data_IF_620774271790
#
_entry.id   IF_620774271790
#
_cell.length_a   1.000
_cell.length_b   1.000
_cell.length_c   1.000
_cell.angle_alpha   90.00
_cell.angle_beta   90.00
_cell.angle_gamma   90.00
#
_symmetry.space_group_name_H-M   'P 1'
#
loop_
_entity.id
_entity.type
_entity.pdbx_description
1 polymer ?
#
# COMPACT_ATOMS: atom_id res chain seq x y z
N UNK A 1 -30.62 -34.38 -30.49
CA UNK A 1 -29.79 -33.35 -29.80
C UNK A 1 -28.23 -33.33 -30.13
N UNK A 2 -27.67 -32.41 -30.78
CA UNK A 2 -26.47 -32.63 -31.80
C UNK A 2 -25.32 -32.31 -30.65
N UNK A 3 -24.37 -33.69 -30.28
CA UNK A 3 -22.79 -33.48 -29.46
C UNK A 3 -22.43 -32.35 -29.25
N UNK A 4 -22.00 -31.64 -29.89
CA UNK A 4 -21.25 -30.36 -30.49
C UNK A 4 -21.19 -29.06 -29.41
N UNK A 5 -22.82 -29.13 -29.50
CA UNK A 5 -23.61 -28.29 -29.00
C UNK A 5 -22.26 -27.50 -26.98
N UNK A 6 -22.55 -28.89 -26.84
CA UNK A 6 -22.19 -29.28 -25.39
C UNK A 6 -20.51 -28.63 -25.25
N UNK A 7 -19.63 -28.94 -26.27
CA UNK A 7 -18.58 -28.72 -26.51
C UNK A 7 -18.32 -27.16 -26.90
N UNK A 8 -19.27 -26.79 -27.95
CA UNK A 8 -19.08 -25.21 -27.62
C UNK A 8 -19.49 -24.42 -26.83
N UNK A 9 -20.63 -24.90 -25.94
CA UNK A 9 -20.63 -24.00 -24.35
C UNK A 9 -19.92 -24.33 -23.20
N UNK A 10 -19.10 -25.71 -23.78
CA UNK A 10 -17.78 -25.61 -22.61
C UNK A 10 -16.76 -24.73 -22.89
N UNK A 11 -16.48 -24.76 -24.20
CA UNK A 11 -15.48 -24.08 -24.92
C UNK A 11 -15.74 -22.53 -25.00
N UNK A 12 -17.49 -21.80 -24.95
CA UNK A 12 -17.77 -20.47 -24.34
C UNK A 12 -17.43 -19.95 -22.99
N UNK A 13 -17.80 -21.25 -21.85
CA UNK A 13 -17.51 -20.56 -21.19
C UNK A 13 -15.86 -20.71 -20.26
N UNK A 14 -14.86 -21.84 -20.74
CA UNK A 14 -14.02 -21.09 -20.52
C UNK A 14 -13.38 -20.26 -21.17
N UNK A 15 -13.85 -19.43 -22.36
CA UNK A 15 -13.17 -18.40 -23.21
C UNK A 15 -14.02 -17.06 -22.28
N UNK A 16 -15.52 -17.42 -21.65
CA UNK A 16 -15.60 -15.89 -21.12
C UNK A 16 -14.97 -16.07 -19.51
N UNK A 17 -14.39 -17.08 -18.76
CA UNK A 17 -13.58 -17.19 -17.65
C UNK A 17 -12.21 -16.78 -18.02
N UNK A 18 -11.82 -16.57 -18.89
CA UNK A 18 -10.12 -16.12 -19.49
C UNK A 18 -10.47 -15.02 -19.77
N UNK A 19 -11.33 -14.29 -20.61
CA UNK A 19 -12.07 -12.90 -20.69
C UNK A 19 -12.26 -12.30 -19.13
N UNK A 20 -13.20 -12.51 -18.53
CA UNK A 20 -13.50 -11.92 -17.30
C UNK A 20 -12.08 -12.28 -16.49
N UNK A 21 -11.06 -13.27 -16.29
CA UNK A 21 -10.03 -13.41 -15.30
C UNK A 21 -8.37 -11.93 -16.05
N UNK A 22 -9.10 -12.06 -17.62
CA UNK A 22 -7.86 -11.07 -18.14
C UNK A 22 -8.49 -9.44 -17.76
N UNK A 23 -9.63 -8.75 -17.78
CA UNK A 23 -10.65 -7.93 -17.71
C UNK A 23 -10.34 -7.61 -15.89
N UNK A 24 -10.44 -8.44 -14.51
CA UNK A 24 -10.62 -8.53 -13.76
C UNK A 24 -8.75 -8.06 -13.75
N UNK A 25 -7.95 -8.59 -14.18
CA UNK A 25 -6.66 -8.50 -13.92
C UNK A 25 -6.06 -6.86 -14.48
N UNK A 26 -6.38 -6.26 -15.71
CA UNK A 26 -6.46 -5.12 -16.42
C UNK A 26 -7.23 -4.26 -15.19
N UNK A 27 -8.13 -4.24 -14.62
CA UNK A 27 -8.49 -3.17 -14.09
C UNK A 27 -8.34 -2.92 -12.32
N UNK A 28 -7.56 -4.31 -12.14
CA UNK A 28 -6.85 -4.63 -10.72
C UNK A 28 -5.60 -3.35 -10.97
N UNK A 29 -4.87 -3.81 -12.28
CA UNK A 29 -3.66 -3.28 -12.42
C UNK A 29 -3.66 -1.39 -12.31
N UNK A 30 -4.89 -1.52 -13.37
CA UNK A 30 -5.62 -0.05 -13.66
C UNK A 30 -5.82 0.77 -11.93
N UNK A 31 -6.28 0.19 -11.19
CA UNK A 31 -6.61 0.09 -9.77
C UNK A 31 -5.05 0.80 -8.80
N UNK A 32 -4.71 -0.57 -8.92
CA UNK A 32 -3.28 -0.31 -7.96
C UNK A 32 -2.03 0.87 -8.63
N UNK A 33 -2.46 1.50 -10.75
CA UNK A 33 -1.85 2.25 -10.63
C UNK A 33 -2.62 4.05 -9.98
N UNK A 34 -3.70 3.90 -10.21
CA UNK A 34 -4.39 4.68 -9.91
C UNK A 34 -4.35 4.97 -8.46
N UNK A 35 -4.36 3.97 -7.36
CA UNK A 35 -4.28 4.02 -5.75
C UNK A 35 -2.41 4.59 -5.48
N UNK A 36 -1.69 4.02 -6.63
CA UNK A 36 0.03 4.74 -6.17
C UNK A 36 -0.09 6.30 -7.10
N UNK A 37 -0.20 6.38 -8.01
CA UNK A 37 -0.12 7.61 -8.80
C UNK A 37 -1.35 9.44 -8.32
N UNK A 38 -2.58 8.60 -7.98
CA UNK A 38 -3.81 9.85 -8.49
C UNK A 38 -4.05 10.27 -7.17
N UNK A 39 -3.99 11.57 -6.86
CA UNK A 39 -4.53 12.34 -6.01
C UNK A 39 -6.13 12.34 -5.61
N UNK A 40 -6.92 11.51 -7.03
CA UNK A 40 -8.03 11.68 -6.09
C UNK A 40 -8.76 10.71 -5.66
N UNK A 41 -8.14 9.62 -5.11
CA UNK A 41 -8.26 8.84 -4.61
C UNK A 41 -7.87 8.67 -2.63
N UNK A 42 -7.51 10.43 -2.56
CA UNK A 42 -7.18 11.37 -1.45
C UNK A 42 -8.52 11.45 -0.60
N UNK A 43 -9.44 11.37 -1.28
CA UNK A 43 -11.11 11.92 -0.63
C UNK A 43 -11.44 10.64 -0.02
N UNK A 44 -11.45 9.36 -0.51
CA UNK A 44 -11.35 8.14 0.66
C UNK A 44 -10.73 8.33 2.21
N UNK A 45 -11.60 8.34 3.00
CA UNK A 45 -11.23 8.30 4.79
C UNK A 45 -10.32 7.26 4.70
N UNK A 46 -9.55 7.57 5.97
CA UNK A 46 -8.41 6.78 6.30
C UNK A 46 -8.39 5.39 6.08
N UNK A 47 -10.28 5.14 7.04
CA UNK A 47 -10.00 3.38 6.34
C UNK A 47 -9.93 2.75 5.37
N UNK A 48 -10.53 3.79 4.46
CA UNK A 48 -11.11 2.56 2.89
C UNK A 48 -9.24 3.00 2.50
N UNK A 49 -8.36 3.86 2.41
CA UNK A 49 -7.26 4.06 2.28
C UNK A 49 -6.64 3.05 2.90
N UNK A 50 -6.50 2.43 3.90
CA UNK A 50 -5.65 1.39 4.89
C UNK A 50 -6.37 0.47 4.01
N UNK A 51 -7.82 0.11 3.79
CA UNK A 51 -8.00 -1.33 3.70
C UNK A 51 -7.83 -1.34 2.16
N UNK A 52 -7.86 -0.76 1.15
CA UNK A 52 -7.37 -0.66 0.09
C UNK A 52 -6.07 -1.13 -0.02
N UNK A 53 -4.63 -0.29 0.57
CA UNK A 53 -3.47 -0.78 0.64
C UNK A 53 -3.24 -2.15 1.23
N UNK A 54 -4.21 -2.62 1.76
CA UNK A 54 -3.72 -3.70 2.60
C UNK A 54 -4.34 -5.04 1.65
N UNK A 55 -5.55 -4.61 0.53
CA UNK A 55 -6.26 -5.47 -0.10
C UNK A 55 -4.88 -5.60 -1.22
N UNK A 56 -4.31 -4.35 -1.86
CA UNK A 56 -3.64 -4.32 -3.11
C UNK A 56 -2.19 -5.34 -2.49
N UNK A 57 -1.75 -4.87 -1.28
CA UNK A 57 -0.71 -5.97 -1.01
C UNK A 57 -0.96 -7.18 -0.85
N UNK A 58 -2.00 -8.07 0.03
CA UNK A 58 -2.26 -8.92 -0.22
C UNK A 58 -2.72 -9.68 -1.73
N UNK A 59 -3.06 -9.02 -2.51
CA UNK A 59 -3.04 -9.68 -3.86
C UNK A 59 -1.80 -10.00 -4.49
N UNK A 60 -0.34 -9.80 -3.87
CA UNK A 60 1.00 -10.22 -3.90
C UNK A 60 1.10 -11.55 -3.57
N UNK A 61 0.33 -11.66 -3.00
CA UNK A 61 0.33 -13.68 -2.90
C UNK A 61 -0.07 -14.36 -4.19
N UNK A 62 -0.60 -13.80 -4.89
CA UNK A 62 -0.53 -14.47 -6.14
C UNK A 62 0.52 -14.29 -7.13
N UNK A 63 1.28 -13.42 -6.83
CA UNK A 63 2.69 -13.86 -7.66
C UNK A 63 3.29 -15.37 -7.71
N UNK A 64 4.01 -15.72 -8.57
CA UNK A 64 4.49 -16.52 -9.15
C UNK A 64 5.78 -17.00 -8.23
N UNK A 65 6.87 -15.78 -7.59
CA UNK A 65 7.99 -15.91 -6.87
C UNK A 65 8.13 -14.69 -6.11
N UNK A 66 8.47 -14.63 -4.34
CA UNK A 66 8.75 -13.62 -3.82
C UNK A 66 9.34 -12.64 -4.07
N UNK A 67 10.08 -12.37 -5.03
CA UNK A 67 11.12 -11.84 -5.67
C UNK A 67 10.03 -10.79 -6.86
N UNK A 68 9.27 -11.42 -7.34
CA UNK A 68 7.81 -11.14 -8.37
C UNK A 68 7.04 -10.32 -7.22
N UNK A 69 6.31 -10.51 -6.01
CA UNK A 69 5.73 -9.89 -5.06
C UNK A 69 6.19 -8.82 -3.93
N UNK A 70 7.87 -8.41 -3.85
CA UNK A 70 8.35 -7.73 -3.07
C UNK A 70 8.52 -6.95 -4.48
N UNK A 71 8.61 -6.93 -5.73
CA UNK A 71 8.82 -6.15 -6.37
C UNK A 71 7.90 -4.89 -6.75
N UNK A 72 6.83 -6.30 -6.85
CA UNK A 72 4.92 -5.58 -6.71
C UNK A 72 4.74 -4.29 -5.83
N UNK A 73 4.70 -5.24 -4.75
CA UNK A 73 4.94 -4.11 -3.33
C UNK A 73 5.73 -2.89 -3.15
N UNK A 74 7.08 -2.88 -4.05
CA UNK A 74 7.96 -1.58 -3.81
C UNK A 74 7.42 -0.81 -5.27
N UNK A 75 6.48 -1.20 -6.00
CA UNK A 75 6.50 -0.26 -7.14
C UNK A 75 4.99 0.10 -6.76
N UNK A 76 4.20 -0.43 -6.22
CA UNK A 76 2.63 -0.03 -5.53
C UNK A 76 3.10 1.83 -4.55
N UNK A 77 4.22 1.15 -3.11
CA UNK A 77 4.35 1.77 -2.15
C UNK A 77 5.52 2.63 -1.91
N UNK A 78 6.52 2.70 -3.19
CA UNK A 78 7.73 3.06 -3.16
C UNK A 78 7.98 4.41 -3.52
N UNK A 79 6.74 5.27 -4.02
CA UNK A 79 6.70 6.65 -4.05
C UNK A 79 6.24 7.17 -3.11
N UNK A 80 5.62 6.49 -2.17
CA UNK A 80 5.23 7.26 -1.33
C UNK A 80 6.18 7.51 -0.06
N UNK A 81 6.70 5.78 0.19
CA UNK A 81 7.86 6.03 0.89
C UNK A 81 9.35 7.39 0.33
N UNK A 82 9.54 7.66 -0.85
CA UNK A 82 10.35 8.22 -1.46
C UNK A 82 9.85 9.77 -0.95
N UNK A 83 8.66 10.05 -1.40
CA UNK A 83 7.89 11.52 -1.11
C UNK A 83 8.35 11.39 0.61
N UNK A 84 7.67 10.63 1.57
CA UNK A 84 7.42 11.20 2.81
C UNK A 84 9.18 11.56 3.39
N UNK A 85 10.03 10.82 2.72
CA UNK A 85 11.55 10.86 3.31
C UNK A 85 12.11 12.30 2.62
N UNK A 86 12.13 12.20 0.77
CA UNK A 86 12.37 13.88 0.56
C UNK A 86 11.78 15.02 1.12
N UNK A 87 10.39 14.84 1.83
CA UNK A 87 9.62 15.63 2.31
C UNK A 87 10.33 16.55 3.46
N UNK A 88 10.51 14.81 4.83
CA UNK A 88 10.90 15.37 5.68
C UNK A 88 12.57 15.59 5.71
N UNK A 89 13.32 15.87 4.59
CA UNK A 89 14.40 16.50 4.84
C UNK A 89 14.44 18.14 3.94
N UNK A 90 13.57 18.52 4.10
CA UNK A 90 12.97 19.74 3.41
C UNK A 90 13.66 21.10 4.32
N UNK A 91 14.32 21.98 3.99
CA UNK A 91 14.67 23.23 5.11
C UNK A 91 13.19 24.10 5.47
N UNK A 92 12.37 23.70 4.31
CA UNK A 92 11.52 24.87 4.79
C UNK A 92 9.79 23.74 5.45
N UNK A 93 10.55 23.03 5.93
CA UNK A 93 9.31 21.58 6.42
C UNK A 93 8.07 22.09 7.03
N UNK A 94 8.72 22.91 7.97
CA UNK A 94 8.01 23.46 9.27
C UNK A 94 6.68 24.47 8.46
N UNK A 95 6.86 25.07 7.60
CA UNK A 95 5.79 25.78 6.67
C UNK A 95 5.39 25.32 6.04
N UNK A 96 5.84 24.30 5.22
CA UNK A 96 5.03 23.46 4.32
C UNK A 96 4.37 22.30 4.45
N UNK A 97 4.88 22.02 5.77
CA UNK A 97 3.58 20.76 6.50
C UNK A 97 2.33 21.28 7.30
N UNK A 98 2.29 22.49 7.50
CA UNK A 98 1.45 22.94 7.92
C UNK A 98 0.21 23.68 7.27
N UNK A 99 0.52 23.45 5.62
CA UNK A 99 -0.13 23.32 4.60
C UNK A 99 -1.63 22.31 4.45
N UNK A 100 -3.09 22.73 4.94
CA UNK A 100 -4.10 21.40 4.95
C UNK A 100 -3.75 20.22 3.87
N UNK A 101 -3.46 20.56 2.67
CA UNK A 101 -3.50 19.92 1.46
C UNK A 101 -2.17 18.74 2.00
N UNK A 102 -1.34 19.27 2.55
CA UNK A 102 0.26 18.85 2.90
C UNK A 102 0.00 17.70 4.02
N UNK A 103 -1.03 18.35 4.42
CA UNK A 103 -1.64 17.89 5.90
C UNK A 103 -2.02 16.02 5.71
N UNK A 104 -3.26 16.47 4.59
CA UNK A 104 -4.55 15.20 4.38
C UNK A 104 -3.53 14.23 3.29
N UNK A 105 -2.88 14.48 2.32
CA UNK A 105 -1.83 13.76 1.84
C UNK A 105 -0.30 13.02 2.30
N UNK A 106 0.36 13.59 3.70
CA UNK A 106 0.76 13.00 4.48
C UNK A 106 0.10 12.01 5.02
N UNK A 107 -1.17 12.38 5.53
CA UNK A 107 -2.09 11.28 6.19
C UNK A 107 -2.52 9.94 5.14
N UNK A 108 -2.69 10.56 4.43
CA UNK A 108 -3.18 9.11 3.40
C UNK A 108 -2.12 8.43 2.95
N UNK A 109 -0.71 8.95 2.81
CA UNK A 109 0.48 8.02 2.69
C UNK A 109 0.55 7.28 3.83
N UNK A 110 0.42 7.96 5.17
CA UNK A 110 0.80 6.94 6.21
C UNK A 110 -0.01 6.01 6.22
N UNK A 111 -1.36 5.76 6.10
CA UNK A 111 -2.16 5.10 6.05
C UNK A 111 -2.32 4.05 5.11
N UNK A 112 -2.10 4.08 4.24
CA UNK A 112 -1.66 3.61 3.44
C UNK A 112 -0.26 2.33 3.49
N UNK A 113 0.81 3.09 3.81
CA UNK A 113 1.60 2.25 4.22
C UNK A 113 1.59 1.40 5.57
N UNK A 114 0.65 2.18 6.19
CA UNK A 114 -0.50 1.06 7.46
C UNK A 114 -1.24 -0.06 7.04
N UNK A 115 -1.54 0.34 5.88
CA UNK A 115 -2.20 -0.93 5.51
C UNK A 115 -1.25 -1.88 4.93
N UNK A 116 -0.50 -1.27 4.00
CA UNK A 116 0.60 -2.54 3.49
C UNK A 116 1.59 -2.99 4.51
N UNK A 117 1.63 -2.49 5.99
CA UNK A 117 2.29 -3.33 6.37
C UNK A 117 1.73 -4.22 7.49
N UNK A 118 -0.07 -3.90 7.39
CA UNK A 118 -0.72 -5.02 8.26
C UNK A 118 -0.81 -6.18 7.16
N UNK A 119 -0.40 -5.92 6.26
CA UNK A 119 -0.66 -6.99 5.35
C UNK A 119 0.74 -7.94 4.90
N UNK A 120 1.46 -7.48 5.61
CA UNK A 120 2.59 -8.30 5.26
C UNK A 120 2.64 -9.56 5.79
N UNK A 121 3.20 -10.38 4.57
CA UNK A 121 3.11 -12.24 4.66
C UNK A 121 4.87 -12.26 4.47
N UNK A 122 5.05 -13.74 4.31
CA UNK A 122 6.44 -14.07 4.25
C UNK A 122 7.20 -13.71 2.92
N UNK A 123 6.59 -13.96 1.92
CA UNK A 123 6.54 -13.36 0.41
C UNK A 123 6.59 -11.76 0.30
N UNK A 124 6.12 -10.87 1.10
CA UNK A 124 6.22 -9.74 0.90
C UNK A 124 7.03 -8.70 1.98
N UNK A 125 7.57 -9.26 2.92
CA UNK A 125 8.28 -9.02 4.20
C UNK A 125 9.28 -8.39 3.94
N UNK A 126 10.44 -8.51 2.60
CA UNK A 126 11.29 -7.76 2.68
C UNK A 126 11.28 -6.58 2.26
N UNK A 127 10.35 -6.01 1.36
CA UNK A 127 9.99 -4.93 0.75
C UNK A 127 9.58 -4.27 1.69
N UNK A 128 8.52 -4.57 2.87
CA UNK A 128 7.67 -4.45 3.64
C UNK A 128 8.88 -3.42 4.79
N UNK A 129 9.73 -4.61 5.36
CA UNK A 129 10.96 -3.72 6.33
C UNK A 129 11.55 -3.01 5.37
N UNK A 130 12.44 -3.12 4.24
CA UNK A 130 13.06 -2.18 3.99
C UNK A 130 12.41 -0.80 3.63
N UNK A 131 11.12 -0.47 2.90
CA UNK A 131 10.41 0.85 2.92
C UNK A 131 9.95 1.20 4.69
N UNK A 132 9.70 0.36 5.59
CA UNK A 132 9.57 0.76 6.85
C UNK A 132 10.52 1.52 7.24
N UNK A 133 11.80 0.43 7.11
CA UNK A 133 12.98 1.18 7.94
C UNK A 133 13.85 2.78 7.12
N UNK A 134 13.11 2.81 5.91
CA UNK A 134 13.71 4.00 5.02
C UNK A 134 12.83 5.19 5.26
N UNK A 135 11.86 4.75 5.94
CA UNK A 135 10.47 5.64 6.62
C UNK A 135 10.80 6.21 7.99
N UNK A 136 11.12 5.14 8.88
CA UNK A 136 10.81 5.31 9.97
C UNK A 136 11.61 6.74 10.96
N UNK A 137 12.63 7.27 10.09
CA UNK A 137 13.44 8.84 10.49
C UNK A 137 12.34 9.96 10.00
N UNK A 138 11.63 9.92 8.94
CA UNK A 138 10.61 10.84 8.19
C UNK A 138 9.71 10.48 9.10
N UNK A 139 8.45 9.48 9.33
CA UNK A 139 8.09 9.11 10.13
C UNK A 139 8.12 9.69 11.86
N UNK A 140 8.85 9.72 11.89
CA UNK A 140 9.51 10.46 13.68
C UNK A 140 9.68 12.06 13.70
N UNK A 141 10.23 13.04 12.82
CA UNK A 141 9.99 13.97 12.46
C UNK A 141 8.36 14.61 12.31
N UNK A 142 7.63 14.22 11.32
CA UNK A 142 6.12 14.25 11.43
C UNK A 142 5.25 14.58 12.49
N UNK A 143 5.75 13.23 13.42
CA UNK A 143 5.13 13.05 14.66
C UNK A 143 5.71 14.34 15.72
N UNK A 144 6.92 14.74 15.61
CA UNK A 144 7.52 16.04 15.83
C UNK A 144 6.91 17.37 15.68
N UNK A 145 6.24 17.65 14.71
CA UNK A 145 5.61 18.36 13.97
C UNK A 145 4.13 18.61 13.77
N UNK A 146 3.59 17.63 13.99
CA UNK A 146 2.08 17.77 14.05
C UNK A 146 1.68 17.06 15.55
N UNK A 147 2.64 17.60 16.39
CA UNK A 147 2.67 17.33 18.13
C UNK A 147 1.64 18.11 18.57
N UNK A 148 1.03 18.85 18.56
CA UNK A 148 0.00 19.68 19.27
C UNK A 148 -1.41 19.85 18.16
N UNK A 149 -1.37 18.91 16.93
CA UNK A 149 -2.11 18.58 16.37
C UNK A 149 -2.81 17.07 16.83
N UNK A 150 -3.93 16.77 17.72
CA UNK A 150 -4.23 15.64 18.55
C UNK A 150 -5.01 14.41 17.63
N UNK A 151 -5.71 14.97 16.70
CA UNK A 151 -6.61 14.12 15.86
C UNK A 151 -5.07 13.44 14.44
N UNK A 152 -4.49 14.25 14.20
CA UNK A 152 -3.00 13.66 13.50
C UNK A 152 -2.07 13.14 14.27
N UNK A 153 -1.68 13.40 15.22
CA UNK A 153 -0.63 12.45 16.31
C UNK A 153 -1.36 11.30 16.51
N UNK A 154 -2.71 11.20 16.49
CA UNK A 154 -3.03 9.78 16.81
C UNK A 154 -3.12 8.78 15.43
N UNK A 155 -3.39 9.49 14.36
CA UNK A 155 -3.08 8.47 12.96
C UNK A 155 -1.50 8.07 13.01
N UNK A 156 -0.88 8.88 13.26
CA UNK A 156 0.40 8.88 13.16
C UNK A 156 1.17 7.96 14.34
N UNK A 157 0.67 8.01 15.15
CA UNK A 157 1.14 7.06 16.67
C UNK A 157 0.62 5.69 15.81
N UNK A 158 -0.39 4.91 15.56
CA UNK A 158 -1.37 4.01 15.43
C UNK A 158 -0.07 3.45 13.65
N UNK A 159 0.34 4.44 12.85
CA UNK A 159 1.10 3.74 11.85
C UNK A 159 2.30 3.53 12.18
N UNK A 160 2.79 4.60 13.53
CA UNK A 160 4.29 3.91 13.73
C UNK A 160 4.20 2.55 14.20
N UNK A 161 3.42 2.22 14.97
CA UNK A 161 2.99 1.16 15.74
C UNK A 161 2.65 -0.31 14.73
N UNK A 162 2.08 0.19 13.82
CA UNK A 162 1.44 -0.43 12.61
C UNK A 162 3.10 -1.28 11.93
N UNK A 163 4.03 -0.29 11.77
CA UNK A 163 5.19 -0.25 10.89
C UNK A 163 6.27 -1.31 12.23
N UNK A 164 5.92 -0.91 13.51
CA UNK A 164 7.19 -0.96 14.52
C UNK A 164 6.84 -2.55 14.62
N UNK A 165 5.26 -2.87 15.28
CA UNK A 165 5.44 -4.76 15.06
C UNK A 165 5.28 -5.15 13.88
N UNK A 166 5.49 -4.68 12.88
CA UNK A 166 6.89 -5.56 11.44
C UNK A 166 8.05 -5.71 11.93
N UNK A 167 8.78 -5.02 12.36
CA UNK A 167 9.73 -4.78 12.96
C UNK A 167 10.03 -5.61 13.61
N UNK A 168 9.28 -5.70 14.44
CA UNK A 168 9.27 -6.43 15.99
C UNK A 168 8.93 -8.07 15.51
N UNK A 169 7.94 -8.31 14.78
CA UNK A 169 7.87 -9.79 14.31
C UNK A 169 8.62 -10.28 13.40
N UNK A 170 9.62 -9.63 12.80
CA UNK A 170 11.21 -9.91 12.12
C UNK A 170 12.26 -10.77 13.21
N UNK A 171 12.05 -9.89 14.73
CA UNK A 171 12.71 -10.08 15.67
C UNK A 171 12.28 -11.83 16.26
N UNK A 172 11.42 -12.17 15.89
CA UNK A 172 10.54 -13.49 16.97
C UNK A 172 10.68 -14.54 15.59
N UNK A 173 11.15 -14.09 14.31
CA UNK A 173 11.18 -15.68 13.55
C UNK A 173 12.70 -15.58 13.12
N UNK A 174 13.50 -15.85 14.27
CA UNK A 174 14.74 -16.92 13.30
C UNK A 174 14.34 -18.09 13.52
N UNK A 175 15.28 -19.05 12.68
CA UNK A 175 14.69 -20.73 12.48
C UNK A 175 15.13 -21.05 13.55
#
# INVERSE_FOLDING_TARGET
>A
MNPNIWRYLVSCNDFYEILLFLYLQESWHELANAFSNERILFSLNSAHQRSLAQTLVLSASGMRTSEASNQYVRGLMGHMVSYLVEMSGKNDLKQVVQQPDVILLVCCLLERLRGAASASEPRTQKAIYEMGFSVMNAVLIFLELYKHEVHLAKNLVFSSVGCCNVVLYSDFVKP
#
